data_IF_328309538260
#
_entry.id   IF_328309538260
#
_cell.length_a   1.000
_cell.length_b   1.000
_cell.length_c   1.000
_cell.angle_alpha   90.00
_cell.angle_beta   90.00
_cell.angle_gamma   90.00
#
_symmetry.space_group_name_H-M   'P 1'
#
loop_
_entity.id
_entity.type
_entity.pdbx_description
1 polymer ?
#
# COMPACT_ATOMS: atom_id res chain seq x y z
N UNK A 1 1.10 14.58 3.97
CA UNK A 1 0.81 14.25 2.28
C UNK A 1 1.55 12.54 1.62
N UNK A 2 1.32 11.85 1.47
CA UNK A 2 2.07 10.41 1.20
C UNK A 2 2.37 10.60 -0.30
N UNK A 3 3.77 10.36 -0.39
CA UNK A 3 4.22 11.18 -1.98
C UNK A 3 4.73 9.55 -2.73
N UNK A 4 3.84 9.62 -3.59
CA UNK A 4 4.56 8.40 -4.38
C UNK A 4 4.93 8.34 -5.76
N UNK A 5 6.31 8.18 -5.72
CA UNK A 5 6.97 8.37 -7.16
C UNK A 5 6.69 7.41 -8.62
N UNK A 6 6.33 7.65 -9.42
CA UNK A 6 6.44 6.26 -10.52
C UNK A 6 7.81 7.10 -11.24
N UNK A 7 8.14 6.08 -11.41
CA UNK A 7 9.35 6.15 -12.15
C UNK A 7 9.76 4.88 -13.13
N UNK A 8 10.52 4.56 -14.04
CA UNK A 8 10.20 3.87 -15.48
C UNK A 8 11.13 2.74 -15.05
N UNK A 9 12.46 2.74 -14.12
CA UNK A 9 13.30 1.79 -13.17
C UNK A 9 12.30 1.19 -12.02
N UNK A 10 11.16 1.30 -11.64
CA UNK A 10 10.86 0.69 -11.00
C UNK A 10 9.27 -0.63 -11.56
N UNK A 11 9.29 -0.07 -12.83
CA UNK A 11 8.27 -1.07 -13.65
C UNK A 11 8.62 -2.18 -12.47
N UNK A 12 9.67 -2.84 -13.20
CA UNK A 12 9.86 -4.52 -13.13
C UNK A 12 9.47 -4.86 -11.05
N UNK A 13 9.98 -3.66 -10.36
CA UNK A 13 9.14 -4.37 -8.97
C UNK A 13 7.46 -4.11 -9.19
N UNK A 14 6.77 -3.35 -10.19
CA UNK A 14 5.26 -3.07 -10.03
C UNK A 14 4.97 -4.52 -10.91
N UNK A 15 5.31 -5.25 -11.55
CA UNK A 15 5.23 -6.09 -12.48
C UNK A 15 5.31 -7.37 -11.82
N UNK A 16 6.45 -7.35 -10.69
CA UNK A 16 6.71 -8.44 -9.98
C UNK A 16 5.48 -8.55 -8.56
N UNK A 17 5.32 -7.27 -8.32
CA UNK A 17 4.38 -7.03 -7.19
C UNK A 17 2.75 -7.26 -7.65
N UNK A 18 2.62 -7.19 -8.69
CA UNK A 18 1.49 -7.73 -9.66
C UNK A 18 1.21 -9.02 -9.73
N UNK A 19 2.69 -10.00 -9.85
CA UNK A 19 2.11 -11.61 -9.73
C UNK A 19 2.11 -11.66 -8.57
N UNK A 20 2.49 -11.13 -6.98
CA UNK A 20 2.41 -11.62 -5.98
C UNK A 20 1.14 -11.48 -5.16
N UNK A 21 0.19 -10.74 -6.05
CA UNK A 21 -0.77 -10.14 -5.51
C UNK A 21 -0.72 -9.37 -3.92
N UNK A 22 0.02 -8.63 -3.99
CA UNK A 22 0.56 -7.75 -2.42
C UNK A 22 0.61 -6.42 -2.91
N UNK A 23 -0.98 -5.95 -2.25
CA UNK A 23 -0.96 -4.71 -1.87
C UNK A 23 0.20 -3.60 -1.32
N UNK A 24 0.46 -2.42 -2.41
CA UNK A 24 1.47 -1.46 -1.39
C UNK A 24 2.18 -0.98 0.09
N UNK A 25 0.75 -1.07 0.69
CA UNK A 25 0.69 -0.25 1.85
C UNK A 25 0.81 -1.50 2.68
N UNK A 26 0.35 -2.85 2.69
CA UNK A 26 1.39 -4.23 2.98
C UNK A 26 2.69 -4.21 3.11
N UNK A 27 2.85 -4.13 1.81
CA UNK A 27 4.33 -4.13 1.82
C UNK A 27 5.43 -3.28 2.23
N UNK A 28 4.56 -2.08 2.30
CA UNK A 28 5.14 -1.03 2.80
C UNK A 28 4.62 -0.39 4.70
N UNK A 29 4.69 -1.89 5.38
CA UNK A 29 4.19 -1.44 6.67
C UNK A 29 5.35 -0.85 7.80
N UNK A 30 6.12 -1.50 7.69
CA UNK A 30 7.09 -0.93 8.80
C UNK A 30 7.40 0.60 8.22
N UNK A 31 7.56 1.04 7.17
CA UNK A 31 7.88 2.16 6.79
C UNK A 31 6.56 3.51 7.10
N UNK A 32 5.62 2.57 7.02
CA UNK A 32 4.67 3.64 6.73
C UNK A 32 4.23 3.84 8.72
N UNK A 33 4.29 2.31 9.48
CA UNK A 33 4.28 2.80 11.01
C UNK A 33 5.48 3.27 11.50
N UNK A 34 6.48 3.29 10.89
CA UNK A 34 7.65 4.32 11.36
C UNK A 34 7.25 5.68 11.26
N UNK A 35 6.36 5.96 10.26
CA UNK A 35 6.66 7.53 9.72
C UNK A 35 5.10 8.19 10.07
N UNK A 36 3.91 7.42 10.33
CA UNK A 36 2.67 7.78 10.40
C UNK A 36 2.28 7.29 11.59
N UNK A 37 2.53 6.38 12.65
CA UNK A 37 2.27 5.47 13.91
C UNK A 37 1.28 4.45 13.29
N UNK A 38 1.20 3.67 14.51
CA UNK A 38 0.83 2.39 14.19
C UNK A 38 -0.76 2.31 13.96
N UNK A 39 -1.32 3.56 15.30
CA UNK A 39 -2.76 4.15 14.93
C UNK A 39 -2.98 4.14 12.92
N UNK A 40 -2.57 5.21 12.45
CA UNK A 40 -2.53 5.78 11.38
C UNK A 40 -2.87 4.14 10.16
N UNK A 41 -1.36 3.52 10.52
CA UNK A 41 -1.78 2.40 9.76
C UNK A 41 -2.82 1.52 9.45
N UNK A 42 -3.44 1.26 10.97
CA UNK A 42 -4.54 0.52 11.25
C UNK A 42 -5.75 0.97 10.42
N UNK A 43 -6.04 2.34 10.54
CA UNK A 43 -6.82 3.10 10.17
C UNK A 43 -7.18 2.77 8.49
N UNK A 44 -5.55 2.75 8.19
CA UNK A 44 -5.60 2.88 6.57
C UNK A 44 -5.83 1.25 6.07
N UNK A 45 -5.48 0.12 7.20
CA UNK A 45 -6.17 -1.01 6.52
C UNK A 45 -7.46 -1.47 6.94
N UNK A 46 -8.10 -0.58 7.76
CA UNK A 46 -9.99 -0.52 7.78
C UNK A 46 -10.38 0.22 6.47
N UNK A 47 -9.72 1.25 6.48
CA UNK A 47 -10.28 1.98 4.81
C UNK A 47 -10.41 1.05 3.65
N UNK A 48 -9.36 0.44 3.50
CA UNK A 48 -8.56 -0.56 2.57
C UNK A 48 -9.45 -1.75 2.44
N UNK A 49 -10.32 -2.20 3.50
CA UNK A 49 -11.10 -3.69 3.64
C UNK A 49 -12.29 -3.12 3.56
N UNK A 50 -13.14 -1.79 3.59
CA UNK A 50 -13.81 -1.10 3.33
C UNK A 50 -14.15 -0.94 1.69
N UNK A 51 -12.97 -0.38 1.44
CA UNK A 51 -12.82 -0.52 -0.35
C UNK A 51 -12.81 -1.35 -1.14
N UNK A 52 -12.60 -2.75 -0.93
CA UNK A 52 -12.21 -4.26 -1.21
C UNK A 52 -14.19 -4.68 -0.79
N UNK A 53 -14.86 -4.46 0.19
CA UNK A 53 -15.95 -4.68 0.46
C UNK A 53 -16.93 -4.10 -0.99
N UNK A 54 -16.63 -2.70 -0.56
CA UNK A 54 -17.21 -2.16 -1.77
C UNK A 54 -16.95 -2.12 -3.63
N UNK A 55 -15.79 -3.00 -3.61
CA UNK A 55 -15.25 -3.64 -4.93
C UNK A 55 -14.85 -2.66 -5.73
N UNK A 56 -14.22 -1.18 -5.04
CA UNK A 56 -13.18 -0.61 -5.66
C UNK A 56 -12.03 -0.46 -5.58
N UNK A 57 -11.59 -1.70 -5.28
CA UNK A 57 -10.26 -2.44 -5.13
C UNK A 57 -10.08 -3.76 -5.32
#
# INVERSE_FOLDING_TARGET
ALNYHRWDVCKVAVLKGQQADVPVYKFLKEPLIRKFGQAWYDELCDAAEELKKQKYI
#
